data_IF_064872728035
#
_entry.id   IF_064872728035
#
_cell.length_a   1.000
_cell.length_b   1.000
_cell.length_c   1.000
_cell.angle_alpha   90.00
_cell.angle_beta   90.00
_cell.angle_gamma   90.00
#
_symmetry.space_group_name_H-M   'P 1'
#
loop_
_entity.id
_entity.type
_entity.pdbx_description
1 polymer ?
#
# COMPACT_ATOMS: atom_id res chain seq x y z
N UNK A 1 1.85 3.37 -4.01
CA UNK A 1 1.08 3.96 -5.22
C UNK A 1 1.52 3.87 -6.56
N UNK A 2 0.96 3.07 -7.51
CA UNK A 2 1.62 3.86 -8.47
C UNK A 2 0.50 5.04 -9.91
N UNK A 3 1.46 5.69 -9.68
CA UNK A 3 0.53 7.06 -9.75
C UNK A 3 0.85 7.10 -11.39
N UNK A 4 -0.10 8.14 -12.24
CA UNK A 4 0.05 8.03 -13.20
C UNK A 4 1.41 9.15 -13.96
N UNK A 5 2.35 9.45 -12.95
CA UNK A 5 3.41 10.44 -12.65
C UNK A 5 4.41 9.05 -12.63
N UNK A 6 4.06 8.21 -11.58
CA UNK A 6 5.38 6.61 -11.99
C UNK A 6 5.23 6.55 -13.16
N UNK A 7 4.22 6.00 -13.78
CA UNK A 7 4.11 4.94 -14.80
C UNK A 7 5.00 5.06 -16.20
N UNK A 8 5.02 6.36 -16.30
CA UNK A 8 6.37 7.23 -17.87
C UNK A 8 7.20 6.84 -17.19
N UNK A 9 7.57 6.96 -15.62
CA UNK A 9 9.19 6.50 -15.48
C UNK A 9 9.57 4.89 -15.24
N UNK A 10 8.16 4.46 -14.94
CA UNK A 10 8.42 3.05 -14.56
C UNK A 10 9.04 2.43 -16.44
N UNK A 11 7.72 3.05 -17.36
CA UNK A 11 7.81 2.66 -19.39
C UNK A 11 8.88 3.00 -19.48
N UNK A 12 10.05 4.00 -19.09
CA UNK A 12 11.64 4.65 -19.83
C UNK A 12 12.18 3.33 -19.06
N UNK A 13 12.08 3.00 -17.61
CA UNK A 13 12.84 2.16 -16.75
C UNK A 13 13.18 0.71 -17.93
N UNK A 14 11.73 0.38 -18.01
CA UNK A 14 12.14 -0.91 -19.09
C UNK A 14 11.97 -1.00 -20.61
N UNK A 15 11.72 0.36 -21.28
CA UNK A 15 12.51 0.50 -22.41
C UNK A 15 13.86 0.46 -22.56
N UNK A 16 14.09 1.20 -21.53
CA UNK A 16 15.89 1.20 -20.81
C UNK A 16 16.40 -0.11 -21.03
N UNK A 17 15.71 -1.00 -20.04
CA UNK A 17 16.06 -2.53 -19.94
C UNK A 17 16.23 -3.23 -21.18
N UNK A 18 15.24 -2.86 -22.31
CA UNK A 18 15.04 -3.79 -23.18
C UNK A 18 16.72 -2.98 -24.23
N UNK A 19 17.03 -1.99 -24.04
CA UNK A 19 18.34 -2.11 -24.68
C UNK A 19 18.11 -0.06 -25.58
N UNK A 20 16.90 -0.31 -25.31
CA UNK A 20 16.23 1.60 -26.03
C UNK A 20 15.14 1.19 -26.95
N UNK A 21 14.82 2.50 -27.30
CA UNK A 21 13.33 2.11 -28.13
C UNK A 21 13.44 1.51 -29.37
N UNK A 22 14.92 1.78 -30.20
CA UNK A 22 14.62 0.94 -31.23
C UNK A 22 14.22 -1.11 -31.10
N UNK A 23 15.33 -1.39 -30.15
CA UNK A 23 15.28 -2.97 -29.63
C UNK A 23 13.48 -3.35 -29.05
N UNK A 24 13.24 -2.19 -28.60
CA UNK A 24 11.81 -2.25 -27.24
C UNK A 24 10.83 -2.72 -28.68
N UNK A 25 11.12 -1.89 -29.71
CA UNK A 25 9.69 -2.16 -30.70
C UNK A 25 9.98 -3.39 -31.18
N UNK A 26 11.39 -3.67 -32.00
CA UNK A 26 11.86 -4.82 -32.53
C UNK A 26 11.31 -5.79 -32.06
N UNK A 27 11.46 -6.00 -31.02
CA UNK A 27 11.53 -6.95 -29.58
C UNK A 27 9.55 -7.19 -29.54
N UNK A 28 9.12 -6.05 -29.58
CA UNK A 28 7.20 -6.19 -29.96
C UNK A 28 6.61 -6.99 -30.83
N UNK A 29 7.69 -6.42 -32.21
CA UNK A 29 7.21 -6.78 -33.73
C UNK A 29 7.57 -8.58 -33.37
N UNK A 30 8.87 -8.98 -32.90
CA UNK A 30 9.48 -10.21 -32.98
C UNK A 30 8.19 -11.43 -32.21
N UNK A 31 7.66 -10.86 -31.00
CA UNK A 31 7.11 -11.45 -29.95
C UNK A 31 5.86 -10.93 -29.45
N UNK A 32 5.37 -10.51 -29.90
CA UNK A 32 3.80 -9.87 -29.72
C UNK A 32 3.04 -9.23 -31.09
N UNK A 33 3.06 -7.99 -31.14
CA UNK A 33 2.79 -7.14 -32.38
C UNK A 33 3.62 -5.95 -32.30
N UNK A 34 3.55 -5.27 -33.26
CA UNK A 34 4.06 -4.12 -33.74
C UNK A 34 3.68 -3.19 -33.23
N UNK A 35 4.61 -2.47 -32.55
CA UNK A 35 3.98 -1.57 -31.42
C UNK A 35 5.22 -0.06 -31.63
N UNK A 36 5.18 0.98 -32.72
CA UNK A 36 6.44 1.59 -32.56
C UNK A 36 6.99 2.70 -32.25
N UNK A 37 8.07 2.97 -32.26
CA UNK A 37 9.17 3.59 -31.73
C UNK A 37 8.45 4.99 -31.11
N UNK A 38 7.75 5.80 -31.91
CA UNK A 38 7.39 6.88 -31.97
C UNK A 38 5.80 6.97 -30.42
N UNK A 39 5.10 5.59 -30.45
CA UNK A 39 4.30 4.71 -29.85
C UNK A 39 4.92 4.79 -28.13
N UNK A 40 6.64 3.84 -28.37
CA UNK A 40 7.17 3.73 -26.91
C UNK A 40 7.19 5.27 -26.41
N UNK A 41 8.22 6.35 -26.79
CA UNK A 41 8.32 7.05 -26.75
C UNK A 41 7.44 8.10 -26.09
N UNK A 42 6.04 7.69 -27.00
CA UNK A 42 4.84 8.53 -25.98
C UNK A 42 4.52 8.36 -24.60
N UNK A 43 4.43 7.38 -24.54
CA UNK A 43 4.31 6.49 -23.46
C UNK A 43 5.06 6.96 -22.01
N UNK A 44 6.09 7.51 -22.80
CA UNK A 44 7.10 7.18 -21.27
C UNK A 44 7.14 9.24 -21.25
N UNK A 45 6.20 10.03 -22.14
CA UNK A 45 5.86 11.15 -21.65
C UNK A 45 5.19 11.64 -20.59
N UNK A 46 4.88 11.90 -19.47
CA UNK A 46 4.23 12.79 -18.38
C UNK A 46 3.02 13.16 -19.00
N UNK A 47 1.49 13.02 -18.53
CA UNK A 47 0.83 13.47 -19.41
C UNK A 47 0.15 13.55 -20.80
N UNK A 48 0.75 12.75 -21.63
CA UNK A 48 0.76 12.34 -22.82
C UNK A 48 -0.49 11.27 -22.80
N UNK A 49 -1.10 10.88 -21.82
CA UNK A 49 -2.11 9.93 -21.43
C UNK A 49 -1.91 8.63 -22.21
N UNK A 50 -0.95 8.68 -22.70
CA UNK A 50 -0.80 7.12 -23.63
C UNK A 50 0.06 6.38 -23.08
N UNK A 51 -0.34 4.92 -22.35
CA UNK A 51 0.01 3.80 -21.40
C UNK A 51 0.07 3.02 -22.21
N UNK A 52 1.54 1.67 -22.36
CA UNK A 52 1.84 0.42 -22.66
C UNK A 52 0.87 -0.35 -22.33
N UNK A 53 -0.07 -0.71 -23.15
CA UNK A 53 -0.90 -2.27 -23.12
C UNK A 53 -0.09 -3.12 -22.07
N UNK A 54 -1.00 -3.94 -21.73
CA UNK A 54 -0.64 -4.98 -20.38
C UNK A 54 0.39 -6.17 -21.59
N UNK A 55 -0.12 -6.38 -22.78
CA UNK A 55 0.38 -7.60 -23.44
C UNK A 55 1.79 -7.13 -23.88
N UNK A 56 1.94 -5.83 -23.91
CA UNK A 56 3.35 -5.20 -24.15
C UNK A 56 4.00 -4.96 -23.20
N UNK A 57 3.69 -4.69 -22.10
CA UNK A 57 4.04 -4.78 -21.09
C UNK A 57 5.00 -6.19 -20.84
N UNK A 58 4.13 -6.91 -20.56
CA UNK A 58 4.62 -8.16 -20.02
C UNK A 58 5.74 -9.18 -21.18
N UNK A 59 5.49 -8.48 -23.08
CA UNK A 59 6.67 -8.64 -23.89
C UNK A 59 7.79 -8.54 -23.65
N UNK A 60 7.60 -6.80 -22.74
CA UNK A 60 9.43 -6.05 -22.77
C UNK A 60 9.46 -6.51 -21.34
N UNK A 61 9.09 -6.78 -20.62
CA UNK A 61 9.81 -7.66 -19.61
C UNK A 61 10.01 -8.97 -19.82
N UNK A 62 9.50 -9.70 -20.70
CA UNK A 62 9.69 -11.37 -21.07
C UNK A 62 11.29 -11.30 -21.87
N UNK A 63 11.39 -9.98 -22.63
CA UNK A 63 12.22 -9.41 -23.76
C UNK A 63 13.45 -9.11 -23.00
N UNK A 64 13.28 -8.16 -21.59
CA UNK A 64 14.65 -7.86 -20.90
C UNK A 64 15.04 -8.70 -19.93
N UNK A 65 14.09 -9.68 -19.26
CA UNK A 65 13.93 -10.75 -18.19
C UNK A 65 14.23 -9.55 -16.71
N UNK A 66 13.41 -8.79 -16.98
CA UNK A 66 12.73 -7.62 -15.89
C UNK A 66 11.69 -7.59 -15.65
N UNK A 67 11.19 -8.04 -14.64
CA UNK A 67 9.94 -7.38 -13.90
C UNK A 67 9.34 -6.47 -13.36
N UNK A 68 10.08 -4.77 -14.53
CA UNK A 68 9.67 -3.58 -13.80
C UNK A 68 8.26 -3.35 -13.21
N UNK A 69 7.65 -3.23 -14.11
CA UNK A 69 6.06 -2.58 -13.77
C UNK A 69 5.18 -3.57 -13.41
N UNK A 70 5.77 -5.08 -13.65
CA UNK A 70 5.16 -6.38 -12.78
C UNK A 70 5.22 -5.88 -11.60
N UNK A 71 6.19 -6.18 -11.04
CA UNK A 71 7.18 -6.03 -9.78
C UNK A 71 6.52 -4.86 -8.93
N UNK A 72 6.52 -3.58 -9.80
CA UNK A 72 5.79 -2.39 -9.16
C UNK A 72 4.27 -2.43 -9.12
N UNK A 73 3.93 -3.31 -10.18
CA UNK A 73 1.96 -3.26 -9.46
C UNK A 73 1.93 -4.35 -7.90
N UNK A 74 2.85 -5.70 -8.04
CA UNK A 74 3.03 -5.95 -7.11
C UNK A 74 3.25 -5.78 -5.70
N UNK A 75 4.05 -5.01 -5.76
CA UNK A 75 4.71 -3.86 -4.34
C UNK A 75 3.57 -3.01 -4.47
N UNK A 76 3.24 -2.42 -5.14
CA UNK A 76 1.67 -1.18 -5.11
C UNK A 76 0.34 -1.39 -4.32
N UNK A 77 0.42 -3.04 -4.07
CA UNK A 77 -0.28 -3.76 -3.24
C UNK A 77 -0.06 -3.74 -1.86
N UNK A 78 -1.56 -3.39 -1.09
CA UNK A 78 -1.33 -3.12 0.49
C UNK A 78 -0.86 -4.92 0.45
N UNK A 79 0.12 -5.23 1.68
CA UNK A 79 0.90 -6.71 1.71
C UNK A 79 -0.75 -7.17 2.64
N UNK A 80 -0.70 -8.68 2.34
CA UNK A 80 -1.61 -9.10 3.23
C UNK A 80 -1.19 -9.07 4.51
N UNK A 81 0.29 -9.27 4.71
CA UNK A 81 0.37 -9.19 6.09
C UNK A 81 0.40 -7.44 6.84
N UNK A 82 0.12 -6.48 6.18
CA UNK A 82 -0.53 -5.05 6.78
C UNK A 82 -1.48 -5.34 6.91
N UNK A 83 -2.77 -5.74 5.96
CA UNK A 83 -4.14 -6.32 6.57
C UNK A 83 -4.21 -7.30 7.76
N UNK A 84 -3.61 -8.34 7.46
CA UNK A 84 -3.80 -9.06 9.07
C UNK A 84 -3.43 -8.33 10.38
N UNK A 85 -2.16 -7.30 10.11
CA UNK A 85 -1.58 -6.44 11.61
C UNK A 85 -2.78 -5.67 11.72
N UNK A 86 -2.94 -4.83 10.55
CA UNK A 86 -4.25 -4.05 11.36
C UNK A 86 -5.36 -4.86 12.19
N UNK A 87 -6.22 -5.85 11.51
CA UNK A 87 -7.42 -6.71 12.17
C UNK A 87 -6.81 -7.15 13.46
N UNK A 88 -5.24 -7.90 13.79
CA UNK A 88 -4.87 -7.98 15.31
C UNK A 88 -4.82 -6.22 15.86
N UNK A 89 -4.48 -5.18 15.43
CA UNK A 89 -4.54 -4.11 16.09
C UNK A 89 -5.62 -3.69 16.59
N UNK A 90 -6.31 -4.04 15.90
CA UNK A 90 -8.07 -3.30 16.09
C UNK A 90 -8.51 -4.41 16.89
N UNK A 91 -8.20 -5.80 16.87
CA UNK A 91 -8.86 -6.58 17.85
C UNK A 91 -8.56 -6.44 19.52
N UNK A 92 -6.95 -6.29 19.61
CA UNK A 92 -6.30 -6.16 20.71
C UNK A 92 -6.95 -4.76 21.35
N UNK A 93 -7.07 -3.40 20.70
CA UNK A 93 -7.76 -2.39 21.29
C UNK A 93 -9.06 -3.03 21.59
N UNK A 94 -9.74 -3.09 20.59
CA UNK A 94 -11.15 -3.59 21.55
C UNK A 94 -11.09 -4.47 23.07
N UNK A 95 -10.90 -5.46 23.11
CA UNK A 95 -10.18 -6.38 24.36
C UNK A 95 -9.56 -5.30 25.67
N UNK A 96 -8.90 -4.78 25.05
CA UNK A 96 -8.29 -3.15 26.37
C UNK A 96 -9.31 -2.69 26.67
N UNK A 97 -10.10 -2.18 25.49
CA UNK A 97 -11.55 -1.23 25.93
C UNK A 97 -12.34 -2.23 26.80
N UNK A 98 -12.78 -3.19 26.51
CA UNK A 98 -13.55 -4.06 27.66
C UNK A 98 -13.23 -4.28 28.38
N UNK A 99 -11.71 -4.83 28.75
CA UNK A 99 -10.65 -4.85 30.13
C UNK A 99 -10.66 -3.76 31.12
N UNK A 100 -10.97 -2.64 30.55
CA UNK A 100 -10.89 -1.22 31.05
C UNK A 100 -12.24 -0.58 31.62
N UNK A 101 -13.65 -1.50 30.87
CA UNK A 101 -14.56 -1.13 31.48
C UNK A 101 -15.06 -2.05 32.55
N UNK A 102 -14.60 -3.50 32.11
CA UNK A 102 -14.68 -4.39 33.74
C UNK A 102 -14.34 -3.74 35.09
N UNK A 103 -13.14 -2.97 35.16
CA UNK A 103 -12.70 -2.32 36.20
C UNK A 103 -13.05 -1.37 36.16
N UNK A 104 -13.65 -0.64 35.64
CA UNK A 104 -14.49 0.73 36.22
C UNK A 104 -15.72 0.24 36.78
N UNK A 105 -16.49 -0.51 36.31
CA UNK A 105 -17.61 -1.34 37.11
C UNK A 105 -16.85 -1.92 38.59
N UNK A 106 -15.88 -2.26 38.62
CA UNK A 106 -15.97 -3.06 39.47
C UNK A 106 -15.35 -1.98 40.76
N UNK A 107 -14.64 -0.69 40.08
CA UNK A 107 -14.08 0.11 40.81
C UNK A 107 -15.53 1.23 41.40
N UNK A 108 -16.70 1.22 41.01
CA UNK A 108 -17.69 1.94 41.31
C UNK A 108 -19.02 1.23 42.04
N UNK A 109 -18.16 -0.05 42.30
CA UNK A 109 -19.70 -1.16 42.77
C UNK A 109 -20.03 -1.27 44.34
N UNK A 110 -18.91 -0.90 44.72
CA UNK A 110 -19.47 -0.60 46.93
C UNK A 110 -19.52 1.21 46.46
N UNK A 111 -19.49 1.93 45.44
CA UNK A 111 -19.66 3.40 45.17
C UNK A 111 -18.87 4.30 45.98
N UNK A 112 -17.15 3.80 46.05
CA UNK A 112 -16.37 4.34 46.36
C UNK A 112 -14.97 4.52 45.99
N UNK A 113 -14.72 5.29 44.63
CA UNK A 113 -13.74 4.82 44.21
C UNK A 113 -12.12 5.57 45.37
N UNK A 114 -11.49 5.00 45.72
CA UNK A 114 -10.41 5.30 45.85
C UNK A 114 -9.36 6.21 45.28
N UNK A 115 -8.18 7.22 46.07
CA UNK A 115 -7.20 7.74 45.13
C UNK A 115 -6.34 6.83 44.33
N UNK A 116 -6.16 5.54 45.00
CA UNK A 116 -5.61 4.14 44.18
C UNK A 116 -6.19 4.29 43.09
N UNK A 117 -7.38 3.39 42.75
CA UNK A 117 -8.30 3.05 41.88
C UNK A 117 -8.37 4.34 41.20
N UNK A 118 -8.60 5.62 41.05
CA UNK A 118 -9.12 6.55 40.26
C UNK A 118 -7.13 6.50 39.41
N UNK A 119 -5.99 6.65 40.27
CA UNK A 119 -4.93 6.49 39.76
C UNK A 119 -4.66 5.47 38.51
N UNK A 120 -4.87 3.92 39.16
CA UNK A 120 -5.10 3.01 38.20
C UNK A 120 -5.48 3.10 36.90
N UNK A 121 -7.16 3.38 37.25
CA UNK A 121 -8.04 3.73 36.28
C UNK A 121 -7.47 5.01 35.13
N UNK A 122 -6.93 5.97 35.54
CA UNK A 122 -6.47 6.91 34.97
C UNK A 122 -5.53 6.79 33.73
N UNK A 123 -4.32 5.66 34.50
CA UNK A 123 -3.37 5.48 33.47
C UNK A 123 -3.70 4.25 32.75
N UNK A 124 -4.70 3.77 32.78
CA UNK A 124 -5.36 2.74 31.85
C UNK A 124 -6.22 3.50 31.06
N UNK A 125 -6.79 3.89 31.10
CA UNK A 125 -7.52 5.16 30.45
C UNK A 125 -6.28 5.97 29.32
N UNK A 126 -4.89 6.34 29.91
CA UNK A 126 -4.09 6.89 28.75
C UNK A 126 -3.29 5.77 27.97
N UNK A 127 -3.34 4.40 28.86
CA UNK A 127 -2.59 3.97 27.72
C UNK A 127 -3.65 3.28 26.29
N UNK A 128 -5.04 2.78 26.80
CA UNK A 128 -6.08 2.48 25.95
C UNK A 128 -6.27 3.67 24.93
N UNK A 129 -6.43 4.84 25.10
CA UNK A 129 -6.05 6.57 24.01
C UNK A 129 -4.83 6.45 23.45
N UNK A 130 -3.65 5.80 24.05
CA UNK A 130 -2.66 5.98 23.28
C UNK A 130 -3.10 4.57 21.76
N UNK A 131 -3.35 3.41 22.46
CA UNK A 131 -3.47 2.41 21.58
C UNK A 131 -4.45 2.93 20.54
N UNK A 132 -5.23 3.48 21.06
CA UNK A 132 -6.43 3.93 19.82
C UNK A 132 -6.13 4.96 18.75
N UNK A 133 -5.03 5.94 18.98
CA UNK A 133 -4.57 6.99 18.65
C UNK A 133 -3.40 6.26 17.14
N UNK A 134 -2.74 4.77 17.98
CA UNK A 134 -2.11 4.70 16.65
C UNK A 134 -2.69 3.50 16.23
N UNK A 135 -3.61 2.84 16.53
CA UNK A 135 -5.04 2.49 14.95
C UNK A 135 -5.03 3.81 14.43
N UNK A 136 -5.58 4.26 15.12
CA UNK A 136 -6.14 5.58 13.91
C UNK A 136 -4.89 5.96 12.97
N UNK A 137 -3.76 6.03 13.82
CA UNK A 137 -2.38 6.45 12.32
C UNK A 137 -2.31 5.16 11.31
N UNK A 138 -2.69 4.01 11.89
CA UNK A 138 -2.37 2.58 10.85
C UNK A 138 -3.57 2.83 9.73
N UNK A 139 -4.48 2.92 10.52
CA UNK A 139 -6.04 3.42 9.30
C UNK A 139 -5.47 4.24 8.27
N UNK A 140 -5.13 5.47 9.28
CA UNK A 140 -4.70 6.38 8.06
C UNK A 140 -3.93 6.20 7.17
N UNK A 141 -2.31 4.84 7.26
CA UNK A 141 -2.05 4.58 6.37
C UNK A 141 -2.74 3.72 5.38
N UNK A 142 -3.82 3.33 5.06
CA UNK A 142 -4.37 2.63 4.30
C UNK A 142 -5.00 3.59 3.53
N UNK A 143 -4.86 3.21 2.11
CA UNK A 143 -5.20 3.67 0.76
C UNK A 143 -6.34 3.30 0.67
N UNK A 144 -7.42 4.57 0.63
CA UNK A 144 -8.85 3.74 -0.13
C UNK A 144 -9.19 4.15 -1.50
N UNK A 145 -9.02 2.91 -2.07
CA UNK A 145 -9.54 3.03 -3.85
C UNK A 145 -10.86 4.14 -3.06
N UNK A 146 -10.11 5.42 -4.30
CA UNK A 146 -11.38 6.19 -4.53
C UNK A 146 -11.96 5.88 -6.02
#
# INVERSE_FOLDING_TARGET
>A
MLTARRLPILTKRLIDACGGLEEASKACEDMTRPYSIAQLSRCQTAGSGCYLPLDIIACLEAYSGQSIVGQALLDARPSAAEIDCLMTEASESTEAAASFQSKVRRAIADGVVTPGEQAELAREAETLFAQARDTVAAVGKLTVAQ
#
